data_IF_409987335619
#
_entry.id   IF_409987335619
#
_cell.length_a   1.000
_cell.length_b   1.000
_cell.length_c   1.000
_cell.angle_alpha   90.00
_cell.angle_beta   90.00
_cell.angle_gamma   90.00
#
_symmetry.space_group_name_H-M   'P 1'
#
loop_
_entity.id
_entity.type
_entity.pdbx_description
1 polymer ?
#
# COMPACT_ATOMS: atom_id res chain seq x y z
N UNK A 1 63.55 -12.71 13.18
CA UNK A 1 63.71 -11.88 11.83
C UNK A 1 65.26 -11.76 10.90
N UNK A 2 65.52 -12.34 10.13
CA UNK A 2 66.76 -12.28 9.26
C UNK A 2 66.59 -10.96 8.43
N UNK A 3 67.87 -10.29 8.44
CA UNK A 3 67.96 -9.15 7.42
C UNK A 3 68.32 -9.46 6.26
N UNK A 4 67.45 -8.81 5.25
CA UNK A 4 67.71 -9.62 3.70
C UNK A 4 68.22 -8.37 3.02
N UNK A 5 69.52 -8.69 1.83
CA UNK A 5 69.62 -7.81 0.58
C UNK A 5 68.10 -8.00 -0.39
N UNK A 6 67.95 -6.86 -0.91
CA UNK A 6 67.06 -6.55 -2.08
C UNK A 6 66.91 -7.76 -2.86
N UNK A 7 67.99 -8.09 -4.00
CA UNK A 7 67.94 -9.60 -4.18
C UNK A 7 66.99 -10.57 -3.49
N UNK A 8 67.11 -10.79 -2.65
CA UNK A 8 66.96 -11.87 -1.93
C UNK A 8 65.17 -11.98 -1.84
N UNK A 9 64.79 -10.64 -1.19
CA UNK A 9 63.39 -10.18 -1.26
C UNK A 9 62.90 -10.67 -2.91
N UNK A 10 63.48 -9.95 -4.04
CA UNK A 10 63.05 -9.86 -5.44
C UNK A 10 62.45 -11.75 -5.75
N UNK A 11 63.64 -12.54 -5.43
CA UNK A 11 63.98 -13.81 -5.72
C UNK A 11 63.05 -14.54 -5.06
N UNK A 12 62.08 -14.10 -3.14
CA UNK A 12 61.33 -14.52 -2.89
C UNK A 12 60.28 -14.28 -3.54
N UNK A 13 59.54 -13.01 -3.80
CA UNK A 13 58.37 -12.76 -4.57
C UNK A 13 58.24 -13.56 -5.67
N UNK A 14 59.10 -13.79 -6.38
CA UNK A 14 59.32 -14.53 -7.75
C UNK A 14 59.01 -16.08 -7.18
N UNK A 15 59.13 -16.19 -6.27
CA UNK A 15 59.15 -17.92 -6.02
C UNK A 15 57.55 -18.37 -6.10
N UNK A 16 57.51 -19.58 -6.57
CA UNK A 16 55.69 -19.98 -6.64
C UNK A 16 55.17 -20.02 -5.71
N UNK A 17 55.78 -20.09 -4.36
CA UNK A 17 55.28 -20.59 -3.05
C UNK A 17 54.63 -19.41 -2.62
N UNK A 18 55.69 -18.13 -2.92
CA UNK A 18 54.86 -16.78 -2.62
C UNK A 18 53.59 -16.41 -3.46
N UNK A 19 53.67 -16.66 -4.83
CA UNK A 19 52.60 -16.84 -5.76
C UNK A 19 51.37 -17.52 -5.69
N UNK A 20 51.49 -18.63 -4.93
CA UNK A 20 50.09 -19.04 -4.60
C UNK A 20 49.61 -18.82 -3.10
N UNK A 21 50.58 -18.59 -2.31
CA UNK A 21 49.88 -17.98 -0.90
C UNK A 21 49.64 -16.56 -1.41
N UNK A 22 49.89 -15.45 -2.19
CA UNK A 22 49.41 -14.55 -2.60
C UNK A 22 48.16 -14.57 -3.36
N UNK A 23 47.78 -15.09 -4.46
CA UNK A 23 46.89 -15.82 -5.46
C UNK A 23 45.39 -16.16 -4.47
N UNK A 24 46.09 -17.06 -3.12
CA UNK A 24 45.04 -17.43 -2.08
C UNK A 24 44.64 -16.25 -1.15
N UNK A 25 45.51 -15.43 -0.84
CA UNK A 25 45.27 -14.04 -0.26
C UNK A 25 44.53 -13.01 -1.14
N UNK A 26 44.71 -13.06 -2.03
CA UNK A 26 43.79 -11.87 -3.10
C UNK A 26 42.38 -12.87 -3.47
N UNK A 27 42.34 -14.30 -3.61
CA UNK A 27 40.72 -14.81 -3.73
C UNK A 27 40.23 -14.78 -2.62
N UNK A 28 40.26 -15.30 -1.16
CA UNK A 28 39.75 -14.90 -0.36
C UNK A 28 39.42 -13.55 0.37
N UNK A 29 40.14 -12.09 -0.16
CA UNK A 29 39.34 -11.04 0.00
C UNK A 29 38.64 -10.61 -0.51
N UNK A 30 38.57 -11.17 -2.35
CA UNK A 30 37.60 -11.26 -2.88
C UNK A 30 36.23 -11.49 -2.49
N UNK A 31 36.14 -13.05 -2.02
CA UNK A 31 35.11 -13.46 -1.11
C UNK A 31 34.91 -12.77 -0.36
N UNK A 32 36.05 -12.06 0.77
CA UNK A 32 35.55 -11.45 2.07
C UNK A 32 34.45 -9.72 1.51
N UNK A 33 34.90 -9.21 -0.04
CA UNK A 33 33.87 -8.03 -0.51
C UNK A 33 32.76 -8.50 -0.60
N UNK A 34 32.99 -9.65 -1.69
CA UNK A 34 31.40 -10.40 -2.17
C UNK A 34 30.46 -10.41 -0.74
N UNK A 35 31.06 -11.38 0.21
CA UNK A 35 30.13 -11.27 1.43
C UNK A 35 29.65 -10.03 2.30
N UNK A 36 30.70 -9.01 1.91
CA UNK A 36 30.18 -7.37 2.76
C UNK A 36 29.18 -7.28 2.05
N UNK A 37 29.20 -6.93 0.53
CA UNK A 37 28.28 -6.65 -0.44
C UNK A 37 26.84 -7.64 -0.56
N UNK A 38 26.90 -8.86 -0.22
CA UNK A 38 25.58 -9.40 0.18
C UNK A 38 24.89 -9.13 1.58
N UNK A 39 25.53 -9.16 2.65
CA UNK A 39 25.91 -8.84 3.33
C UNK A 39 24.43 -7.33 3.49
N UNK A 40 24.95 -6.59 2.81
CA UNK A 40 24.53 -5.20 2.82
C UNK A 40 22.77 -5.04 1.66
N UNK A 41 23.03 -6.26 0.80
CA UNK A 41 22.03 -6.09 0.08
C UNK A 41 21.06 -7.35 0.72
N UNK A 42 20.86 -8.14 2.15
CA UNK A 42 20.30 -8.69 2.66
C UNK A 42 19.64 -7.94 4.02
N UNK A 43 20.20 -6.76 3.97
CA UNK A 43 19.73 -6.25 5.26
C UNK A 43 18.82 -5.16 4.70
N UNK A 44 19.06 -4.32 3.48
CA UNK A 44 18.45 -3.84 2.23
C UNK A 44 17.45 -4.55 2.01
N UNK A 45 17.00 -5.90 1.53
CA UNK A 45 15.67 -6.54 1.12
C UNK A 45 14.98 -6.88 2.67
N UNK A 46 15.93 -6.99 3.68
CA UNK A 46 15.07 -7.18 5.26
C UNK A 46 14.25 -6.01 5.78
N UNK A 47 14.31 -5.05 5.35
CA UNK A 47 13.96 -3.72 5.94
C UNK A 47 13.17 -3.08 4.83
N UNK A 48 12.98 -3.39 3.24
CA UNK A 48 12.01 -3.25 2.49
C UNK A 48 10.75 -4.22 2.99
N UNK A 49 10.97 -5.54 3.03
CA UNK A 49 10.02 -6.70 3.31
C UNK A 49 9.23 -6.58 4.49
N UNK A 50 9.94 -5.69 5.75
CA UNK A 50 9.36 -5.92 6.91
C UNK A 50 8.24 -4.26 6.62
N UNK A 51 9.21 -3.46 6.25
CA UNK A 51 8.11 -2.29 5.56
C UNK A 51 6.83 -2.49 4.80
N UNK A 52 6.68 -3.56 3.91
CA UNK A 52 5.71 -4.05 3.06
C UNK A 52 4.54 -4.78 4.44
N UNK A 53 5.66 -5.85 5.18
CA UNK A 53 4.74 -6.69 5.72
C UNK A 53 4.01 -5.44 6.80
N UNK A 54 4.50 -4.43 7.64
CA UNK A 54 3.33 -3.28 7.92
C UNK A 54 2.27 -2.46 7.31
N UNK A 55 2.93 -1.86 6.07
CA UNK A 55 2.21 -1.10 5.42
C UNK A 55 0.51 -2.30 4.86
N UNK A 56 0.88 -3.61 4.89
CA UNK A 56 -0.04 -4.08 4.32
C UNK A 56 -0.98 -4.97 5.52
N UNK A 57 -0.74 -5.01 6.56
CA UNK A 57 -1.23 -5.49 7.38
C UNK A 57 -2.08 -4.00 8.17
N UNK A 58 -1.42 -2.77 8.11
CA UNK A 58 -2.54 -1.78 8.56
C UNK A 58 -3.77 -1.47 7.23
N UNK A 59 -3.67 -1.98 6.19
CA UNK A 59 -4.35 -1.79 5.10
C UNK A 59 -5.53 -2.67 5.25
N UNK A 60 -5.40 -3.96 5.93
CA UNK A 60 -5.71 -5.09 6.19
C UNK A 60 -6.96 -4.93 7.59
N UNK A 61 -6.03 -4.21 8.52
CA UNK A 61 -7.24 -3.22 9.41
C UNK A 61 -8.00 -2.28 9.30
N UNK A 62 -7.48 -1.39 8.10
CA UNK A 62 -8.72 -0.63 8.31
C UNK A 62 -9.50 -1.38 6.71
N UNK A 63 -9.49 -2.51 6.07
CA UNK A 63 -10.54 -3.01 5.23
C UNK A 63 -11.33 -3.88 6.49
N UNK A 64 -10.76 -4.11 7.87
CA UNK A 64 -11.68 -5.03 8.68
C UNK A 64 -12.33 -4.00 9.28
N UNK A 65 -11.98 -2.47 9.41
CA UNK A 65 -12.81 -1.37 10.11
C UNK A 65 -13.79 -1.43 9.30
N UNK A 66 -13.66 -0.78 7.92
CA UNK A 66 -14.71 -0.48 6.85
C UNK A 66 -15.71 -1.76 7.15
N UNK A 67 -15.71 -3.06 7.23
CA UNK A 67 -16.26 -4.26 7.85
C UNK A 67 -17.41 -3.95 8.09
N UNK A 68 -17.12 -3.66 9.62
CA UNK A 68 -17.49 -3.44 10.37
C UNK A 68 -18.63 -2.02 10.63
N UNK A 69 -17.77 -1.02 9.73
CA UNK A 69 -18.93 0.03 9.53
C UNK A 69 -20.46 -0.23 8.63
N UNK A 70 -19.93 -1.11 8.12
CA UNK A 70 -21.12 -1.40 6.89
C UNK A 70 -21.81 -2.76 8.01
N UNK A 71 -21.51 -3.09 8.78
CA UNK A 71 -22.57 -3.95 9.41
C UNK A 71 -22.70 -3.15 10.51
N UNK A 72 -22.85 -2.38 11.44
CA UNK A 72 -23.23 -1.33 12.17
C UNK A 72 -24.42 -0.62 11.02
N UNK A 73 -24.12 -0.20 10.06
CA UNK A 73 -24.98 0.70 9.06
C UNK A 73 -26.20 -0.42 8.68
N UNK A 74 -26.02 -1.40 8.52
CA UNK A 74 -27.05 -2.66 8.25
C UNK A 74 -27.91 -2.96 9.40
N UNK A 75 -27.24 -3.15 10.72
CA UNK A 75 -27.89 -3.17 12.02
C UNK A 75 -28.93 -2.37 11.87
N UNK A 76 -28.49 -0.36 11.56
CA UNK A 76 -29.54 0.41 12.30
C UNK A 76 -30.61 -0.02 10.89
N UNK A 77 -30.02 0.20 10.01
CA UNK A 77 -31.24 0.20 9.06
C UNK A 77 -31.97 -1.07 9.58
N UNK A 78 -31.57 -2.26 9.27
CA UNK A 78 -32.42 -3.23 9.92
C UNK A 78 -33.96 -2.99 11.38
N UNK A 79 -33.53 -1.89 12.17
CA UNK A 79 -34.03 -1.47 13.43
C UNK A 79 -34.82 -0.23 12.73
N UNK A 80 -34.19 0.38 11.14
CA UNK A 80 -35.58 0.97 11.13
C UNK A 80 -36.68 0.77 10.38
N UNK A 81 -36.45 -0.44 9.55
CA UNK A 81 -37.28 -1.21 8.59
C UNK A 81 -38.12 -1.93 9.53
N UNK A 82 -37.74 -2.49 10.58
CA UNK A 82 -38.65 -3.16 11.44
C UNK A 82 -39.65 -2.23 12.43
N UNK A 83 -39.63 -1.39 12.44
CA UNK A 83 -40.17 0.43 13.09
C UNK A 83 -40.92 0.37 11.68
N UNK A 84 -40.72 0.75 10.34
CA UNK A 84 -41.86 0.83 9.34
C UNK A 84 -42.45 0.14 9.09
N UNK A 85 -42.10 -1.19 9.17
CA UNK A 85 -42.82 -2.20 9.22
C UNK A 85 -44.06 -2.53 9.83
N UNK A 86 -43.59 -2.32 11.15
CA UNK A 86 -45.00 -2.25 12.42
C UNK A 86 -46.02 -0.72 11.82
N UNK A 87 -44.82 0.40 11.04
CA UNK A 87 -46.31 1.69 11.10
C UNK A 87 -46.64 1.17 9.79
N UNK A 88 -46.14 -0.38 9.09
CA UNK A 88 -46.94 -0.04 7.56
C UNK A 88 -48.18 -1.21 7.91
N UNK A 89 -48.32 -1.97 8.97
CA UNK A 89 -49.42 -2.75 9.56
C UNK A 89 -50.38 -1.99 9.93
N UNK A 90 -50.42 -0.78 10.90
CA UNK A 90 -51.19 0.60 11.47
C UNK A 90 -51.96 0.90 9.99
N UNK A 91 -50.91 1.84 9.01
CA UNK A 91 -51.64 2.04 8.06
C UNK A 91 -52.93 1.58 7.19
N UNK A 92 -52.19 -0.60 6.95
CA UNK A 92 -53.02 -0.75 6.53
C UNK A 92 -54.32 -1.45 6.91
N UNK A 93 -54.21 -1.15 8.49
CA UNK A 93 -55.88 -1.38 8.96
C UNK A 93 -56.64 -0.61 8.68
N UNK A 94 -55.87 0.95 8.85
CA UNK A 94 -56.63 2.31 9.05
C UNK A 94 -57.52 2.29 7.72
N UNK A 95 -56.31 2.14 6.35
CA UNK A 95 -57.45 1.89 4.99
C UNK A 95 -58.14 0.79 5.11
N UNK A 96 -57.85 -0.61 5.85
CA UNK A 96 -58.92 -1.39 5.18
C UNK A 96 -60.49 -1.05 6.28
N UNK A 97 -60.26 -0.44 7.50
CA UNK A 97 -61.36 -0.09 8.06
C UNK A 97 -62.17 1.15 7.45
N UNK A 98 -61.55 2.24 6.78
CA UNK A 98 -61.87 2.82 5.83
C UNK A 98 -62.63 2.72 4.66
N UNK A 99 -62.21 1.73 3.89
CA UNK A 99 -62.18 1.04 2.85
C UNK A 99 -63.68 0.24 2.98
N UNK A 100 -63.67 -0.98 4.21
CA UNK A 100 -65.74 -1.44 4.66
C UNK A 100 -66.06 -0.70 4.99
N UNK A 101 -66.47 1.02 5.28
CA UNK A 101 -66.70 2.09 5.72
C UNK A 101 -67.37 2.67 4.29
N UNK A 102 -66.57 3.14 3.58
CA UNK A 102 -66.91 3.63 1.98
C UNK A 102 -67.63 2.86 1.35
N UNK A 103 -67.39 1.32 1.34
CA UNK A 103 -68.24 0.44 1.07
C UNK A 103 -70.02 0.19 1.05
N UNK A 104 -69.47 0.31 2.60
CA UNK A 104 -71.63 0.68 3.38
C UNK A 104 -71.72 2.12 2.81
N UNK A 105 -71.60 3.01 2.78
CA UNK A 105 -71.89 4.55 2.16
C UNK A 105 -72.14 4.49 0.74
N UNK A 106 -71.24 3.09 -0.01
CA UNK A 106 -71.55 3.25 -1.63
C UNK A 106 -73.09 2.28 -1.82
N UNK A 107 -72.89 1.59 -0.94
CA UNK A 107 -74.31 0.39 -1.01
C UNK A 107 -75.33 0.83 -0.37
N UNK A 108 -75.12 2.35 0.09
CA UNK A 108 -76.84 3.21 0.72
C UNK A 108 -76.70 3.79 -0.40
N UNK A 109 -75.61 4.58 -1.12
CA UNK A 109 -76.34 5.63 -1.76
C UNK A 109 -76.62 4.80 -2.87
N UNK A 110 -75.96 3.68 -3.29
CA UNK A 110 -76.68 2.37 -4.38
C UNK A 110 -78.71 2.54 -4.38
N UNK A 111 -78.69 2.28 -3.02
CA UNK A 111 -80.42 2.38 -2.07
C UNK A 111 -81.00 3.12 -2.71
N UNK A 112 -80.68 4.41 -2.40
CA UNK A 112 -81.12 5.68 -2.61
C UNK A 112 -81.48 5.85 -4.02
N UNK A 113 -80.25 6.44 -4.81
CA UNK A 113 -80.50 6.15 -6.05
C UNK A 113 -81.25 4.89 -6.70
N UNK A 114 -81.76 4.02 -6.17
CA UNK A 114 -82.47 2.50 -6.93
C UNK A 114 -83.95 3.88 -6.31
N UNK A 115 -83.98 4.05 -5.10
CA UNK A 115 -85.78 4.92 -4.60
C UNK A 115 -86.10 5.86 -5.51
N UNK A 116 -84.76 6.73 -5.74
CA UNK A 116 -85.21 8.21 -6.52
C UNK A 116 -85.61 7.44 -8.12
N UNK A 117 -84.72 6.47 -8.53
CA UNK A 117 -85.36 5.69 -10.05
C UNK A 117 -86.85 5.14 -9.84
N UNK A 118 -87.01 4.81 -8.69
CA UNK A 118 -88.54 4.22 -8.58
C UNK A 118 -89.79 5.68 -8.57
N UNK A 119 -89.15 6.47 -7.83
CA UNK A 119 -90.15 7.34 -7.81
C UNK A 119 -90.00 8.39 -8.76
N UNK A 120 -89.30 8.54 -9.66
CA UNK A 120 -88.90 9.02 -11.07
C UNK A 120 -90.08 8.47 -11.96
N UNK A 121 -89.86 6.71 -11.91
CA UNK A 121 -90.97 5.94 -12.82
C UNK A 121 -92.76 6.21 -12.11
N UNK A 122 -92.80 6.43 -11.48
CA UNK A 122 -94.11 6.35 -10.46
C UNK A 122 -94.41 7.80 -10.98
N UNK A 123 -93.71 9.00 -10.39
CA UNK A 123 -94.68 10.44 -11.06
C UNK A 123 -94.40 10.51 -13.08
N UNK A 124 -94.05 9.49 -13.79
CA UNK A 124 -93.85 9.46 -14.90
C UNK A 124 -95.13 9.01 -15.07
N UNK A 125 -95.77 8.11 -14.06
CA UNK A 125 -96.86 6.99 -14.89
C UNK A 125 -98.11 8.19 -13.97
N UNK A 126 -97.75 8.61 -13.13
CA UNK A 126 -99.03 9.42 -12.48
C UNK A 126 -99.00 11.32 -13.30
N UNK A 127 -98.07 11.62 -14.08
CA UNK A 127 -98.16 12.67 -15.18
C UNK A 127 -99.12 12.35 -16.35
N UNK A 128 -98.76 10.92 -16.95
CA UNK A 128 -99.76 10.24 -17.92
C UNK A 128 -100.75 9.95 -18.12
N UNK A 129 -100.58 9.22 -16.45
CA UNK A 129 -102.41 9.15 -15.98
C UNK A 129 -103.22 9.91 -16.26
N UNK A 130 -102.95 11.48 -15.29
CA UNK A 130 -103.26 12.75 -15.08
C UNK A 130 -103.62 13.18 -16.68
N UNK A 131 -102.96 13.02 -17.76
CA UNK A 131 -103.23 13.46 -18.99
C UNK A 131 -104.34 12.99 -20.00
N UNK A 132 -104.32 11.43 -19.37
CA UNK A 132 -105.75 10.78 -20.23
C UNK A 132 -106.74 10.51 -19.54
N UNK A 133 -106.64 10.98 -18.71
CA UNK A 133 -108.17 11.02 -17.20
C UNK A 133 -108.98 12.37 -17.99
N UNK A 134 -110.22 12.09 -18.33
CA UNK A 134 -111.21 13.05 -18.60
C UNK A 134 -112.00 13.25 -17.49
N UNK A 135 -112.25 12.60 -16.41
CA UNK A 135 -112.83 13.29 -15.13
C UNK A 135 -112.37 14.35 -14.22
N UNK A 136 -113.55 14.44 -13.63
CA UNK A 136 -112.69 15.95 -12.82
C UNK A 136 -112.38 15.87 -11.32
N UNK A 137 -113.19 14.62 -10.89
CA UNK A 137 -112.84 14.28 -9.82
C UNK A 137 -111.64 13.44 -9.47
N UNK A 138 -111.37 12.42 -10.30
CA UNK A 138 -109.99 11.54 -10.65
C UNK A 138 -108.77 12.52 -11.16
N UNK A 139 -109.38 13.42 -12.14
CA UNK A 139 -108.26 14.35 -12.14
C UNK A 139 -107.46 15.04 -10.95
N UNK A 140 -108.33 15.69 -10.11
CA UNK A 140 -107.99 16.22 -8.79
C UNK A 140 -107.12 15.05 -8.11
N UNK A 141 -107.27 14.22 -7.88
CA UNK A 141 -107.28 12.56 -7.10
C UNK A 141 -105.84 12.99 -7.90
N UNK A 142 -105.52 12.50 -8.95
CA UNK A 142 -104.42 12.04 -9.67
C UNK A 142 -103.16 13.39 -9.39
N UNK A 143 -103.84 14.69 -9.33
CA UNK A 143 -102.67 16.07 -9.16
C UNK A 143 -102.54 15.80 -7.71
N UNK A 144 -103.25 15.48 -6.71
CA UNK A 144 -102.96 15.51 -5.23
C UNK A 144 -101.67 14.40 -5.09
N UNK A 145 -101.71 13.31 -5.67
CA UNK A 145 -101.22 12.13 -5.59
C UNK A 145 -99.74 12.96 -6.48
N UNK A 146 -99.73 12.74 -7.54
CA UNK A 146 -98.58 13.11 -8.52
C UNK A 146 -97.76 14.50 -7.55
N UNK A 147 -98.22 15.41 -6.85
CA UNK A 147 -97.77 16.50 -5.85
C UNK A 147 -97.05 15.80 -4.86
N UNK A 148 -97.41 14.53 -4.13
CA UNK A 148 -97.03 14.23 -3.04
C UNK A 148 -95.72 13.66 -3.48
N UNK A 149 -95.79 12.77 -4.38
CA UNK A 149 -94.77 11.62 -5.22
C UNK A 149 -93.46 12.68 -5.47
N UNK A 150 -93.85 13.60 -6.28
CA UNK A 150 -92.85 15.08 -6.25
C UNK A 150 -92.23 15.32 -5.63
N UNK A 151 -92.88 15.79 -4.26
CA UNK A 151 -92.23 16.40 -2.89
C UNK A 151 -91.33 15.26 -2.46
N UNK A 152 -91.66 13.81 -2.92
CA UNK A 152 -90.80 12.82 -1.91
C UNK A 152 -89.75 12.65 -2.89
N UNK A 153 -90.06 13.06 -4.93
CA UNK A 153 -89.07 12.77 -5.38
C UNK A 153 -87.68 13.99 -5.01
N UNK A 154 -88.56 14.90 -4.61
CA UNK A 154 -87.38 16.56 -4.03
C UNK A 154 -86.56 16.22 -2.66
N UNK A 155 -87.25 15.55 -1.78
CA UNK A 155 -86.44 15.06 -0.88
C UNK A 155 -85.52 13.92 -1.16
N UNK A 156 -85.79 12.56 -1.69
CA UNK A 156 -85.12 11.65 -2.17
C UNK A 156 -83.58 12.12 -2.99
N UNK A 157 -83.88 13.09 -3.94
CA UNK A 157 -83.07 13.93 -5.04
C UNK A 157 -82.03 14.78 -3.28
N UNK A 158 -82.39 15.17 -2.95
CA UNK A 158 -81.71 15.98 -1.81
C UNK A 158 -80.64 14.75 -0.79
N UNK A 159 -81.33 14.21 -0.37
CA UNK A 159 -80.47 12.56 0.54
C UNK A 159 -79.66 12.18 -0.36
N UNK A 160 -79.94 12.04 -1.64
CA UNK A 160 -79.01 11.11 -2.83
C UNK A 160 -77.87 11.93 -3.18
N UNK A 161 -78.02 13.75 -2.86
CA UNK A 161 -76.87 14.53 -3.15
C UNK A 161 -76.05 14.64 -2.16
N UNK A 162 -76.63 14.63 -0.55
CA UNK A 162 -75.95 14.17 0.44
C UNK A 162 -75.23 13.01 0.72
N UNK A 163 -75.64 11.92 0.66
CA UNK A 163 -75.10 10.55 0.48
C UNK A 163 -73.76 10.21 -0.48
N UNK A 164 -74.11 11.02 -1.74
CA UNK A 164 -72.97 11.33 -3.00
C UNK A 164 -72.08 11.72 -2.70
N UNK A 165 -71.98 13.00 -1.95
CA UNK A 165 -71.22 14.07 -1.25
C UNK A 165 -70.15 13.39 -0.19
N UNK A 166 -70.87 12.73 0.85
CA UNK A 166 -70.71 11.92 2.15
C UNK A 166 -69.79 10.65 0.98
N UNK A 167 -70.00 10.19 -0.01
CA UNK A 167 -69.28 8.90 -0.11
C UNK A 167 -67.62 9.95 -1.10
N UNK A 168 -68.13 10.29 -1.61
CA UNK A 168 -66.65 11.23 -2.38
C UNK A 168 -65.99 11.78 -1.37
N UNK A 169 -66.18 12.12 0.02
CA UNK A 169 -65.42 13.06 0.75
C UNK A 169 -64.59 11.42 1.43
N UNK A 170 -65.04 11.05 1.97
CA UNK A 170 -64.96 9.69 2.54
C UNK A 170 -63.98 8.79 1.53
N UNK A 171 -64.19 8.35 0.81
CA UNK A 171 -63.64 8.23 -0.17
C UNK A 171 -62.32 8.58 -0.93
N UNK A 172 -61.75 10.06 -0.98
CA UNK A 172 -60.94 10.54 -0.99
C UNK A 172 -59.52 10.21 -0.18
N UNK A 173 -60.64 10.09 1.13
CA UNK A 173 -59.72 10.03 2.11
C UNK A 173 -59.14 8.28 2.43
N UNK A 174 -59.67 7.88 1.75
CA UNK A 174 -59.73 6.33 1.30
C UNK A 174 -57.97 6.40 0.54
N UNK A 175 -58.62 6.71 -0.40
CA UNK A 175 -57.07 7.17 -1.18
C UNK A 175 -56.07 7.57 -0.80
N UNK A 176 -56.34 8.74 -0.20
CA UNK A 176 -55.26 8.94 1.02
C UNK A 176 -54.52 7.73 1.53
N UNK A 177 -55.06 7.09 2.19
CA UNK A 177 -54.70 6.66 3.13
C UNK A 177 -54.04 5.14 2.53
N UNK A 178 -54.35 5.17 1.37
CA UNK A 178 -54.00 4.13 0.38
C UNK A 178 -52.01 4.54 -0.31
N UNK A 179 -52.36 5.98 -0.24
CA UNK A 179 -51.33 6.43 -0.75
C UNK A 179 -50.01 6.33 0.51
N UNK A 180 -50.40 6.54 1.43
CA UNK A 180 -49.19 6.61 2.63
C UNK A 180 -48.74 4.82 2.85
N UNK A 181 -50.29 4.01 2.46
CA UNK A 181 -49.40 2.30 2.61
C UNK A 181 -48.00 2.38 1.25
N UNK A 182 -48.73 2.46 0.14
CA UNK A 182 -47.87 2.46 -0.54
C UNK A 182 -46.16 3.26 -0.44
N UNK A 183 -46.21 4.64 0.05
CA UNK A 183 -45.15 5.23 1.04
C UNK A 183 -44.41 4.05 1.94
N UNK A 184 -45.03 3.67 2.59
CA UNK A 184 -44.47 2.80 3.63
C UNK A 184 -43.81 1.00 2.92
N UNK A 185 -44.79 0.90 2.65
CA UNK A 185 -43.98 -0.55 1.16
C UNK A 185 -42.43 -0.24 0.86
N UNK A 186 -43.22 0.91 0.39
CA UNK A 186 -41.87 1.26 -1.09
C UNK A 186 -40.27 2.22 -0.19
N UNK A 187 -40.86 2.33 0.78
CA UNK A 187 -39.56 2.34 2.15
C UNK A 187 -39.11 1.39 2.36
N UNK A 188 -40.37 0.16 3.09
CA UNK A 188 -39.67 -0.59 3.62
C UNK A 188 -38.68 -1.45 2.50
N UNK A 189 -39.32 -1.93 0.95
CA UNK A 189 -38.29 -2.28 0.46
C UNK A 189 -36.77 -1.46 0.41
N UNK A 190 -36.91 -0.12 0.11
CA UNK A 190 -35.30 0.01 -0.13
C UNK A 190 -34.40 0.38 0.89
N UNK A 191 -34.73 0.07 2.41
CA UNK A 191 -34.07 0.01 3.67
C UNK A 191 -33.90 -1.59 3.31
N UNK A 192 -35.00 -3.03 3.24
CA UNK A 192 -33.97 -4.03 3.35
C UNK A 192 -33.50 -4.45 2.49
N UNK A 193 -33.63 -3.69 0.65
CA UNK A 193 -32.56 -3.72 -0.46
C UNK A 193 -31.29 -3.24 0.06
N UNK A 194 -31.10 -2.15 1.18
CA UNK A 194 -29.74 -1.36 1.31
C UNK A 194 -29.67 -2.69 2.64
N UNK A 195 -29.82 -2.94 3.75
CA UNK A 195 -29.56 -4.10 4.44
C UNK A 195 -28.85 -5.08 3.69
N UNK A 196 -29.41 -5.35 2.47
CA UNK A 196 -28.75 -6.70 1.95
C UNK A 196 -27.39 -6.49 1.54
N UNK A 197 -27.73 -5.34 0.49
CA UNK A 197 -26.74 -4.61 -0.10
C UNK A 197 -25.27 -4.50 1.10
N UNK A 198 -25.73 -3.40 2.17
CA UNK A 198 -24.53 -3.21 3.27
C UNK A 198 -23.75 -4.73 4.00
N UNK A 199 -24.86 -5.67 3.83
CA UNK A 199 -24.09 -6.73 4.14
C UNK A 199 -23.04 -7.98 3.14
N UNK A 200 -23.82 -7.57 2.25
CA UNK A 200 -22.55 -7.99 0.85
C UNK A 200 -21.16 -7.27 1.14
N UNK A 201 -21.55 -5.98 1.24
CA UNK A 201 -19.86 -5.28 1.18
C UNK A 201 -19.29 -5.18 1.99
N UNK A 202 -19.75 -5.54 3.84
CA UNK A 202 -19.15 -5.81 4.52
C UNK A 202 -18.30 -7.17 4.48
N UNK A 203 -19.14 -8.31 4.03
CA UNK A 203 -18.85 -9.56 3.45
C UNK A 203 -17.30 -9.33 2.61
N UNK A 204 -17.36 -8.56 1.54
CA UNK A 204 -16.27 -8.44 0.86
C UNK A 204 -15.39 -7.94 1.30
N UNK A 205 -15.22 -6.79 2.40
CA UNK A 205 -14.76 -5.91 2.72
C UNK A 205 -13.62 -6.91 3.91
N UNK A 206 -14.45 -7.90 4.08
CA UNK A 206 -13.92 -8.90 5.46
C UNK A 206 -13.16 -10.00 4.86
N UNK A 207 -13.32 -10.19 3.66
CA UNK A 207 -12.59 -11.66 2.51
C UNK A 207 -11.04 -10.95 1.92
N UNK A 208 -11.13 -9.03 1.99
CA UNK A 208 -10.47 -8.29 1.04
C UNK A 208 -9.48 -8.18 2.60
N UNK A 209 -9.73 -7.88 3.97
CA UNK A 209 -9.01 -8.00 5.26
C UNK A 209 -7.82 -9.28 5.59
N UNK A 210 -8.94 -10.76 5.23
CA UNK A 210 -8.46 -11.57 5.33
C UNK A 210 -7.15 -12.01 4.55
N UNK A 211 -7.25 -11.75 3.06
CA UNK A 211 -5.99 -11.84 1.77
C UNK A 211 -4.93 -10.92 2.21
N UNK A 212 -5.08 -10.17 3.11
CA UNK A 212 -4.29 -8.79 3.01
C UNK A 212 -3.30 -9.50 4.30
N UNK A 213 -4.16 -9.66 5.37
CA UNK A 213 -3.53 -10.05 6.20
C UNK A 213 -2.76 -11.42 6.50
N UNK A 214 -2.90 -12.80 5.17
CA UNK A 214 -2.59 -13.34 4.87
C UNK A 214 -1.40 -13.32 4.17
N UNK A 215 -1.26 -12.33 3.44
CA UNK A 215 -0.02 -11.25 2.79
C UNK A 215 1.04 -10.81 3.27
N UNK A 216 0.42 -10.03 4.27
CA UNK A 216 1.29 -9.77 5.55
C UNK A 216 2.26 -10.94 6.26
N UNK A 217 1.27 -11.71 6.80
CA UNK A 217 1.97 -13.23 7.21
C UNK A 217 2.81 -13.18 6.18
N UNK A 218 2.93 -13.73 5.14
CA UNK A 218 3.79 -14.54 4.14
C UNK A 218 5.07 -13.07 3.80
N UNK A 219 5.23 -12.11 3.95
CA UNK A 219 6.27 -10.68 3.91
C UNK A 219 6.97 -10.89 5.35
N UNK A 220 6.14 -11.55 6.48
CA UNK A 220 6.73 -11.69 7.88
C UNK A 220 7.66 -13.12 7.89
N UNK A 221 6.81 -13.90 7.30
CA UNK A 221 7.95 -14.97 7.12
C UNK A 221 8.88 -15.49 6.34
N UNK A 222 8.55 -14.31 5.27
CA UNK A 222 9.88 -13.64 3.96
C UNK A 222 10.94 -13.32 5.22
N UNK A 223 10.81 -12.32 6.01
CA UNK A 223 11.96 -11.52 6.71
C UNK A 223 12.68 -12.42 7.49
N UNK A 224 12.00 -13.15 8.33
CA UNK A 224 12.23 -14.23 9.00
C UNK A 224 13.60 -15.09 8.24
N UNK A 225 13.15 -15.61 7.05
CA UNK A 225 13.92 -16.38 6.36
C UNK A 225 15.39 -15.77 6.08
N UNK A 226 15.08 -14.50 5.43
CA UNK A 226 16.34 -13.55 5.18
C UNK A 226 17.08 -13.10 6.57
N UNK A 227 16.71 -13.28 7.30
CA UNK A 227 17.08 -12.90 9.02
C UNK A 227 17.79 -14.30 9.06
N UNK A 228 17.76 -15.14 9.06
CA UNK A 228 18.42 -16.34 9.28
C UNK A 228 19.53 -16.55 8.46
N UNK A 229 19.58 -16.15 6.67
CA UNK A 229 20.54 -16.33 6.07
C UNK A 229 21.25 -14.78 6.39
N UNK A 230 20.63 -13.79 6.55
CA UNK A 230 22.03 -12.88 7.17
C UNK A 230 22.68 -13.54 7.90
N UNK A 231 22.50 -13.91 9.35
CA UNK A 231 22.81 -14.38 10.12
C UNK A 231 24.17 -15.54 9.64
N UNK A 232 23.55 -16.27 8.53
CA UNK A 232 24.55 -17.58 8.06
C UNK A 232 25.50 -16.74 7.60
N UNK A 233 25.20 -15.42 6.47
CA UNK A 233 26.47 -14.87 6.16
C UNK A 233 27.41 -13.87 6.83
N UNK A 234 26.92 -13.24 7.62
CA UNK A 234 27.71 -12.95 8.93
C UNK A 234 28.35 -13.90 9.21
N UNK A 235 28.13 -15.33 9.82
CA UNK A 235 28.95 -16.12 10.24
C UNK A 235 30.43 -16.62 9.16
N UNK A 236 29.57 -17.14 8.20
CA UNK A 236 30.29 -17.18 7.10
C UNK A 236 31.64 -15.83 7.07
N UNK A 237 31.23 -15.15 6.79
CA UNK A 237 32.36 -13.21 6.69
C UNK A 237 33.00 -13.12 7.90
N UNK A 238 32.47 -13.81 9.11
CA UNK A 238 33.51 -13.77 10.29
C UNK A 238 34.47 -14.78 10.13
N UNK A 239 34.13 -16.24 9.83
CA UNK A 239 35.18 -17.49 9.70
C UNK A 239 35.80 -16.67 9.14
N UNK A 240 35.66 -16.35 7.46
CA UNK A 240 36.47 -15.98 6.54
C UNK A 240 37.73 -14.14 6.60
N UNK A 241 37.35 -13.83 7.68
CA UNK A 241 38.29 -12.67 8.09
C UNK A 241 39.36 -13.22 8.88
N UNK A 242 38.75 -14.39 10.03
CA UNK A 242 39.27 -15.10 10.77
C UNK A 242 40.52 -15.92 10.09
N UNK A 243 40.18 -16.91 9.18
CA UNK A 243 40.79 -17.42 8.16
C UNK A 243 41.91 -16.47 7.17
N UNK A 244 41.59 -14.96 6.76
CA UNK A 244 42.40 -14.33 6.07
C UNK A 244 43.42 -13.83 7.05
N UNK A 245 43.13 -13.67 8.72
CA UNK A 245 44.27 -13.17 9.43
C UNK A 245 45.15 -14.45 9.62
N UNK A 246 44.58 -15.48 9.56
CA UNK A 246 45.46 -16.80 9.92
C UNK A 246 46.48 -17.18 8.76
N UNK A 247 45.76 -16.76 7.41
CA UNK A 247 46.58 -17.16 5.84
C UNK A 247 47.49 -15.87 6.00
N UNK A 248 47.23 -14.56 6.69
CA UNK A 248 47.97 -13.20 6.30
C UNK A 248 48.92 -13.97 7.33
N UNK A 249 49.43 -14.02 8.84
CA UNK A 249 49.87 -14.62 9.75
C UNK A 249 50.93 -16.16 9.70
N UNK A 250 50.99 -17.02 8.66
CA UNK A 250 51.55 -17.42 7.74
C UNK A 250 52.25 -17.17 7.09
N UNK A 251 52.73 -15.90 6.55
CA UNK A 251 53.83 -15.26 5.81
C UNK A 251 55.19 -15.21 6.47
N UNK A 252 54.83 -14.86 7.91
CA UNK A 252 55.99 -14.67 8.66
C UNK A 252 56.72 -16.44 9.25
N UNK A 253 55.86 -16.99 9.19
CA UNK A 253 56.59 -18.85 8.96
C UNK A 253 56.75 -19.02 7.43
N UNK A 254 55.91 -18.90 6.24
CA UNK A 254 56.62 -19.23 5.09
C UNK A 254 58.05 -18.88 4.57
N UNK A 255 57.88 -17.31 4.98
CA UNK A 255 58.57 -15.82 4.23
C UNK A 255 59.45 -15.14 5.24
N UNK A 256 59.48 -15.62 6.54
CA UNK A 256 60.50 -15.48 7.64
C UNK A 256 60.38 -13.80 7.91
N UNK A 257 58.92 -12.98 7.22
CA UNK A 257 58.50 -11.50 7.43
C UNK A 257 58.19 -11.37 8.72
N UNK A 258 57.89 -9.89 9.06
CA UNK A 258 56.55 -8.97 9.15
C UNK A 258 55.66 -9.05 8.82
N UNK A 259 54.51 -9.24 9.42
CA UNK A 259 53.41 -9.11 8.74
C UNK A 259 52.27 -7.92 9.09
N UNK A 260 51.97 -7.18 8.57
CA UNK A 260 51.12 -5.63 8.75
C UNK A 260 49.89 -6.25 8.42
N UNK A 261 48.82 -5.55 8.47
CA UNK A 261 46.96 -5.69 8.06
C UNK A 261 47.71 -5.49 5.87
N UNK A 262 48.09 -4.53 5.52
CA UNK A 262 48.21 -4.01 4.13
C UNK A 262 49.79 -4.82 4.01
N UNK A 263 50.41 -4.64 4.06
CA UNK A 263 52.76 -4.88 4.21
C UNK A 263 52.65 -5.94 4.73
N UNK A 264 53.90 -6.21 4.26
CA UNK A 264 54.90 -7.70 4.54
C UNK A 264 56.13 -6.71 4.63
N UNK A 265 56.91 -6.72 5.61
CA UNK A 265 57.97 -6.01 6.42
C UNK A 265 59.13 -7.37 5.95
N UNK A 266 60.43 -7.08 5.44
CA UNK A 266 61.55 -7.40 5.79
C UNK A 266 63.26 -6.17 5.89
N UNK A 267 63.43 -6.73 7.50
CA UNK A 267 64.68 -5.93 7.45
C UNK A 267 65.99 -5.46 6.08
N UNK A 268 66.33 -4.24 6.28
CA UNK A 268 66.96 -4.16 5.12
C UNK A 268 68.51 -4.57 5.38
N UNK A 269 69.42 -5.21 5.01
CA UNK A 269 70.52 -5.58 5.29
C UNK A 269 71.97 -4.46 5.16
N UNK A 270 71.43 -3.71 3.75
CA UNK A 270 72.29 -2.68 3.56
C UNK A 270 71.71 -1.40 3.85
N UNK A 271 70.79 -1.22 4.73
CA UNK A 271 70.99 0.33 5.58
C UNK A 271 69.66 -0.24 6.95
N UNK A 272 71.03 -0.34 7.98
CA UNK A 272 69.97 -0.78 9.30
C UNK A 272 68.96 -0.29 10.27
N UNK A 273 68.60 0.89 9.44
CA UNK A 273 67.24 1.50 9.81
C UNK A 273 66.14 1.59 8.93
N UNK A 274 66.31 0.80 7.98
CA UNK A 274 65.04 1.08 6.70
C UNK A 274 65.01 -0.99 6.83
N UNK A 275 63.48 -0.68 6.11
CA UNK A 275 63.12 -1.75 6.37
C UNK A 275 61.99 -1.71 4.23
N UNK A 276 62.70 -3.24 4.09
CA UNK A 276 61.91 -3.15 2.82
C UNK A 276 60.29 -3.56 3.09
N UNK A 277 59.09 -2.97 1.88
CA UNK A 277 58.12 -2.90 2.95
C UNK A 277 57.25 -3.04 1.42
N UNK A 278 56.41 -4.26 1.15
CA UNK A 278 55.80 -5.00 -0.12
C UNK A 278 54.22 -4.79 0.34
N UNK A 279 53.51 -3.95 -0.49
CA UNK A 279 51.95 -3.94 -0.08
C UNK A 279 50.85 -5.24 -0.55
N UNK A 280 50.21 -5.22 -0.05
CA UNK A 280 49.25 -6.27 -0.45
C UNK A 280 47.90 -6.66 -1.00
N UNK A 281 47.80 -4.91 -1.17
CA UNK A 281 46.98 -3.94 -2.30
C UNK A 281 47.72 -3.26 -3.27
N UNK A 282 46.88 -2.99 -4.23
CA UNK A 282 47.06 -1.30 -4.66
C UNK A 282 46.36 -0.54 -3.85
N UNK A 283 46.89 0.76 -3.53
CA UNK A 283 46.35 1.57 -2.85
C UNK A 283 47.03 3.08 -3.94
N UNK A 284 45.38 3.48 -4.11
CA UNK A 284 45.70 5.04 -5.27
C UNK A 284 46.11 6.07 -4.13
N UNK A 285 45.10 6.27 -3.16
CA UNK A 285 45.25 6.95 -2.02
C UNK A 285 45.60 6.79 -0.97
N UNK A 286 45.90 7.54 -0.20
CA UNK A 286 46.09 7.52 1.80
C UNK A 286 47.71 7.25 2.13
N UNK A 287 48.30 7.05 1.01
CA UNK A 287 49.93 6.84 1.37
C UNK A 287 50.75 8.14 0.31
N UNK A 288 51.89 8.78 0.80
CA UNK A 288 52.66 9.87 0.03
C UNK A 288 53.01 9.70 -1.45
N UNK A 289 52.76 8.08 -2.10
CA UNK A 289 52.87 7.79 -3.16
C UNK A 289 51.79 6.85 -2.99
N UNK A 290 51.25 6.49 -4.88
CA UNK A 290 50.62 5.45 -5.43
C UNK A 290 51.32 3.96 -4.86
N UNK A 291 50.76 3.26 -4.47
CA UNK A 291 51.19 1.90 -4.14
C UNK A 291 50.33 0.75 -5.42
N UNK A 292 51.53 0.14 -5.59
CA UNK A 292 51.11 -1.14 -6.49
C UNK A 292 51.57 -2.35 -5.64
N UNK A 293 50.73 -3.13 -5.43
CA UNK A 293 50.54 -4.73 -5.19
C UNK A 293 51.93 -5.38 -5.28
N UNK A 294 52.66 -6.05 -4.75
CA UNK A 294 54.01 -6.43 -4.90
C UNK A 294 54.76 -5.90 -5.03
N UNK A 295 54.96 -4.94 -5.68
CA UNK A 295 56.29 -3.55 -5.26
C UNK A 295 56.98 -3.98 -4.49
N UNK A 296 58.34 -3.30 -4.49
CA UNK A 296 59.29 -3.10 -3.00
C UNK A 296 59.28 -1.68 -2.90
N UNK A 297 59.29 -1.27 -1.56
CA UNK A 297 59.37 -0.16 -1.75
C UNK A 297 60.09 0.15 -0.23
N UNK A 298 61.01 1.10 0.02
CA UNK A 298 61.95 0.81 1.48
C UNK A 298 60.81 2.29 2.20
N UNK A 299 60.94 1.52 3.82
CA UNK A 299 60.64 2.59 5.10
C UNK A 299 61.36 2.78 6.22
N UNK A 300 61.25 3.88 6.28
CA UNK A 300 61.90 4.63 7.50
C UNK A 300 61.95 3.27 8.77
N UNK A 301 62.33 2.63 9.47
CA UNK A 301 61.84 2.17 10.65
C UNK A 301 60.96 2.66 11.83
N UNK A 302 61.31 3.87 12.12
CA UNK A 302 60.50 4.29 13.10
C UNK A 302 59.48 5.17 12.26
N UNK A 303 59.59 5.94 11.30
CA UNK A 303 58.48 6.05 10.67
C UNK A 303 57.04 5.63 9.82
N UNK A 304 58.14 4.74 9.41
CA UNK A 304 56.96 2.90 9.22
C UNK A 304 56.86 4.02 7.79
N UNK A 305 55.38 3.03 7.36
CA UNK A 305 54.59 3.38 6.04
C UNK A 305 53.90 5.01 6.30
N UNK A 306 54.11 6.00 6.60
CA UNK A 306 54.05 7.51 6.71
C UNK A 306 54.97 7.41 5.50
N UNK A 307 56.02 7.19 5.16
CA UNK A 307 56.80 8.02 4.33
C UNK A 307 57.46 6.87 3.55
N UNK A 308 57.04 6.66 2.12
CA UNK A 308 57.28 5.26 1.00
C UNK A 308 58.04 5.95 -0.01
N UNK A 309 59.59 4.95 0.10
CA UNK A 309 60.43 5.39 -1.08
C UNK A 309 60.33 4.39 -2.02
N UNK A 310 60.03 4.54 -3.52
CA UNK A 310 60.16 3.73 -4.56
C UNK A 310 61.56 3.02 -4.68
N UNK A 311 61.87 1.89 -4.78
CA UNK A 311 62.89 1.07 -5.30
C UNK A 311 62.83 0.73 -6.71
N UNK A 312 63.68 1.01 -7.66
CA UNK A 312 64.01 1.24 -9.10
C UNK A 312 63.71 -0.03 -9.47
N UNK A 313 62.89 -0.93 -10.06
CA UNK A 313 62.60 -2.48 -10.55
C UNK A 313 64.29 -2.58 -11.47
N UNK A 314 64.36 -4.22 -11.20
CA UNK A 314 65.63 -4.36 -11.77
C UNK A 314 66.13 -4.19 -13.05
N UNK A 315 65.46 -3.08 -14.57
CA UNK A 315 65.79 -2.76 -15.17
C UNK A 315 66.34 -1.17 -15.10
N UNK A 316 66.77 -1.22 -14.01
CA UNK A 316 67.45 0.37 -13.85
C UNK A 316 68.87 0.04 -12.47
N UNK A 317 69.26 -1.47 -12.99
CA UNK A 317 70.91 -1.26 -12.71
C UNK A 317 71.03 0.18 -13.32
N UNK A 318 71.73 1.32 -12.54
CA UNK A 318 72.95 1.97 -12.52
C UNK A 318 73.24 1.90 -13.77
N UNK A 319 72.74 2.53 -15.49
CA UNK A 319 73.94 2.56 -16.40
C UNK A 319 74.29 3.67 -15.65
N UNK A 320 76.23 3.38 -15.52
CA UNK A 320 76.91 4.58 -15.03
C UNK A 320 77.05 5.91 -15.64
N UNK A 321 76.04 5.77 -16.33
CA UNK A 321 76.11 7.33 -17.66
C UNK A 321 74.49 7.94 -17.08
N UNK A 322 73.70 8.53 -16.02
CA UNK A 322 73.25 8.76 -15.69
C UNK A 322 73.73 10.65 -16.30
N UNK A 323 73.10 10.64 -17.42
CA UNK A 323 73.67 11.94 -18.28
C UNK A 323 73.11 13.19 -17.40
N UNK A 324 72.15 13.34 -16.87
CA UNK A 324 71.92 14.43 -16.20
C UNK A 324 72.28 14.49 -14.77
N UNK A 325 72.98 13.55 -14.27
CA UNK A 325 73.51 14.32 -13.33
C UNK A 325 74.96 14.93 -13.58
N UNK A 326 75.63 14.22 -15.13
CA UNK A 326 76.63 15.43 -15.48
C UNK A 326 76.34 16.64 -16.22
N UNK A 327 75.43 16.50 -16.63
CA UNK A 327 74.59 17.98 -16.64
C UNK A 327 74.20 19.24 -16.08
N UNK A 328 73.66 18.54 -14.07
CA UNK A 328 73.83 19.37 -13.69
C UNK A 328 75.20 19.70 -12.76
N UNK A 329 76.46 19.01 -13.26
CA UNK A 329 77.64 19.56 -12.64
C UNK A 329 78.43 20.20 -13.44
N UNK A 330 77.89 20.15 -14.72
CA UNK A 330 78.59 20.75 -15.61
C UNK A 330 78.16 22.53 -15.89
N UNK A 331 76.42 22.67 -15.45
CA UNK A 331 76.11 24.28 -15.73
C UNK A 331 77.12 24.90 -14.70
N UNK A 332 77.77 24.65 -13.94
CA UNK A 332 78.50 25.28 -12.47
C UNK A 332 79.80 25.79 -13.24
N UNK A 333 80.70 25.26 -14.30
CA UNK A 333 81.31 25.72 -14.28
C UNK A 333 81.86 26.83 -15.84
N UNK A 334 81.19 27.34 -16.30
CA UNK A 334 81.21 27.60 -17.95
C UNK A 334 80.77 29.46 -17.17
N UNK A 335 80.34 29.31 -16.27
CA UNK A 335 79.49 31.25 -15.78
C UNK A 335 80.93 31.31 -14.95
N UNK A 336 81.82 31.18 -14.94
CA UNK A 336 83.07 31.75 -13.51
C UNK A 336 84.05 32.16 -14.42
N UNK A 337 83.98 32.22 -15.58
CA UNK A 337 85.12 33.26 -16.38
C UNK A 337 84.91 33.95 -17.85
N UNK A 338 84.42 35.28 -17.23
CA UNK A 338 84.80 36.37 -18.27
C UNK A 338 84.13 37.71 -17.42
N UNK A 339 85.39 38.18 -16.28
CA UNK A 339 84.91 39.49 -16.01
C UNK A 339 86.42 40.17 -16.18
N UNK A 340 86.38 40.88 -17.63
CA UNK A 340 87.70 41.51 -18.52
C UNK A 340 87.53 42.63 -17.81
N UNK A 341 88.23 43.31 -17.21
CA UNK A 341 88.73 44.51 -17.17
C UNK A 341 90.02 45.18 -17.95
N UNK A 342 90.41 45.92 -18.05
CA UNK A 342 90.96 46.21 -18.94
C UNK A 342 92.41 46.95 -18.96
N UNK A 343 93.42 46.90 -19.83
CA UNK A 343 94.47 47.75 -19.77
C UNK A 343 95.00 47.90 -20.91
N UNK A 344 95.31 48.60 -21.94
CA UNK A 344 95.60 49.36 -23.12
C UNK A 344 95.20 50.41 -24.02
#
# INVERSE_FOLDING_TARGET
MKALWLREVRRLLESERFSQWWGRLHEMDRQRRQGADKITELHSQINLMAFRAEQTQKEAIDALYRAGEYEDKAARLRAEAAEIENKSYEAVANFENQRIMVSDIYSRMGAVEHHQLSLKTEVEKFSRSLEQSRDAEQRAELKRSLKRKQSELAKVERELAEVSAHYERENKRKMSLWEEVEHLWGRSLDINLSVSEKKVRSKRSRQESERLFKRAEDFKDKVEQLKEELQRAERQQKQLLESLDEHRSSARQLFGCSVGEEFLYWPSREREKSVFCIPLADHQDGFNIELKAINIYLADRQRGVEFLEPLPPDNEMLSRDDTRIDDFFRVSREDAGLGGVGDK
#
